data_IF_095233596566
#
_entry.id   IF_095233596566
#
_cell.length_a   1.000
_cell.length_b   1.000
_cell.length_c   1.000
_cell.angle_alpha   90.00
_cell.angle_beta   90.00
_cell.angle_gamma   90.00
#
_symmetry.space_group_name_H-M   'P 1'
#
loop_
_entity.id
_entity.type
_entity.pdbx_description
1 polymer ?
#
# COMPACT_ATOMS: atom_id res chain seq x y z
N UNK A 1 63.44 -42.36 42.91
CA UNK A 1 64.18 -42.19 44.39
C UNK A 1 63.39 -40.86 45.23
N UNK A 2 62.77 -40.88 46.29
CA UNK A 2 62.04 -40.92 47.48
C UNK A 2 61.88 -39.54 47.60
N UNK A 3 60.25 -39.68 47.48
CA UNK A 3 59.48 -39.59 49.29
C UNK A 3 58.82 -38.46 49.39
N UNK A 4 57.63 -38.51 49.24
CA UNK A 4 56.31 -38.28 50.73
C UNK A 4 56.84 -37.01 51.34
N UNK A 5 55.96 -36.34 51.51
CA UNK A 5 54.49 -35.76 53.03
C UNK A 5 54.10 -35.27 52.88
N UNK A 6 53.09 -35.65 53.23
CA UNK A 6 51.61 -35.25 53.90
C UNK A 6 51.84 -33.64 54.81
N UNK A 7 50.90 -32.82 54.60
CA UNK A 7 50.23 -32.93 56.05
C UNK A 7 48.77 -31.93 55.73
N UNK A 8 47.92 -32.65 56.29
CA UNK A 8 46.53 -31.83 56.71
C UNK A 8 46.42 -30.54 57.78
N UNK A 9 46.26 -29.47 57.28
CA UNK A 9 45.83 -28.86 59.15
C UNK A 9 44.31 -28.05 58.59
N UNK A 10 43.07 -28.50 59.25
CA UNK A 10 41.82 -28.20 58.86
C UNK A 10 41.95 -26.65 59.56
N UNK A 11 41.35 -26.12 59.31
CA UNK A 11 39.96 -24.73 60.39
C UNK A 11 39.20 -24.16 59.67
N UNK A 12 38.03 -24.05 60.10
CA UNK A 12 37.13 -23.68 59.72
C UNK A 12 36.79 -21.96 60.29
N UNK A 13 35.97 -21.15 60.57
CA UNK A 13 35.03 -19.80 60.83
C UNK A 13 35.17 -19.03 60.09
N UNK A 14 34.28 -18.14 59.20
CA UNK A 14 32.72 -17.42 59.41
C UNK A 14 32.44 -16.67 58.51
N UNK A 15 31.26 -16.50 58.01
CA UNK A 15 30.33 -15.66 57.43
C UNK A 15 31.33 -14.28 56.89
N UNK A 16 30.50 -13.87 55.99
CA UNK A 16 29.75 -12.32 55.63
C UNK A 16 29.30 -13.04 54.09
N UNK A 17 28.34 -12.24 54.06
CA UNK A 17 27.53 -12.42 52.93
C UNK A 17 27.51 -11.15 52.01
N UNK A 18 27.38 -11.04 51.04
CA UNK A 18 27.58 -10.04 50.12
C UNK A 18 26.74 -11.11 48.86
N UNK A 19 25.74 -10.89 48.44
CA UNK A 19 24.88 -10.67 47.10
C UNK A 19 25.48 -10.04 46.22
N UNK A 20 26.04 -10.91 45.12
CA UNK A 20 26.08 -10.33 43.82
C UNK A 20 25.75 -11.41 43.14
N UNK A 21 24.35 -11.24 42.71
CA UNK A 21 23.74 -11.94 41.47
C UNK A 21 24.41 -11.87 40.16
N UNK A 22 24.99 -12.76 39.64
CA UNK A 22 25.35 -12.61 38.42
C UNK A 22 24.95 -13.42 37.52
N UNK A 23 23.66 -13.36 36.95
CA UNK A 23 23.00 -14.22 35.90
C UNK A 23 24.09 -14.87 35.06
N UNK A 24 24.25 -16.26 35.05
CA UNK A 24 24.80 -16.65 33.82
C UNK A 24 23.49 -16.99 32.80
N UNK A 25 23.93 -17.20 31.65
CA UNK A 25 22.89 -17.61 30.68
C UNK A 25 23.23 -18.84 30.33
N UNK A 26 22.06 -19.66 30.84
CA UNK A 26 22.03 -21.12 30.04
C UNK A 26 21.26 -21.23 29.24
N UNK A 27 22.03 -21.54 27.96
CA UNK A 27 21.06 -21.40 27.04
C UNK A 27 20.49 -23.04 26.69
N UNK A 28 19.26 -23.01 27.41
CA UNK A 28 18.01 -23.78 27.24
C UNK A 28 17.42 -23.32 25.80
N UNK A 29 17.81 -24.36 24.69
CA UNK A 29 16.79 -24.47 23.51
C UNK A 29 15.36 -24.76 23.90
N UNK A 30 14.61 -23.64 23.80
CA UNK A 30 12.97 -23.67 23.93
C UNK A 30 13.03 -23.08 22.80
N UNK A 31 12.20 -24.49 21.47
CA UNK A 31 11.63 -23.90 20.57
C UNK A 31 10.23 -23.68 20.87
N UNK A 32 10.91 -22.10 20.71
CA UNK A 32 9.56 -21.28 20.18
C UNK A 32 8.97 -21.11 19.08
N UNK A 33 8.11 -22.02 18.88
CA UNK A 33 7.34 -21.47 17.68
C UNK A 33 6.56 -20.42 17.96
N UNK A 34 6.79 -19.42 17.26
CA UNK A 34 5.91 -18.06 17.30
C UNK A 34 5.38 -18.50 16.42
N UNK A 35 3.62 -18.51 16.71
CA UNK A 35 2.70 -18.66 16.02
C UNK A 35 2.85 -16.78 15.15
N UNK A 36 2.69 -16.60 14.34
CA UNK A 36 2.53 -15.65 13.64
C UNK A 36 1.22 -14.90 13.16
N UNK A 37 0.59 -14.60 14.29
CA UNK A 37 -0.44 -13.36 14.44
C UNK A 37 -0.45 -13.24 13.30
N UNK A 38 -1.03 -13.14 12.25
CA UNK A 38 -1.64 -12.36 11.05
C UNK A 38 -2.72 -11.24 11.70
N UNK A 39 -1.87 -10.28 12.04
CA UNK A 39 -2.22 -9.18 12.72
C UNK A 39 -3.10 -8.86 11.05
N UNK A 40 -4.60 -9.05 10.99
CA UNK A 40 -5.26 -8.69 9.88
C UNK A 40 -5.52 -7.12 9.74
N UNK A 41 -4.70 -6.59 8.80
CA UNK A 41 -4.99 -5.32 8.28
C UNK A 41 -5.82 -4.72 8.79
N UNK A 42 -6.15 -3.34 9.09
CA UNK A 42 -7.03 -2.61 9.44
C UNK A 42 -7.36 -1.66 7.93
N UNK A 43 -8.68 -1.77 7.36
CA UNK A 43 -9.11 -0.96 7.04
C UNK A 43 -8.85 0.73 7.02
N UNK A 44 -8.77 1.50 5.68
CA UNK A 44 -8.31 3.13 6.15
C UNK A 44 -9.76 3.52 6.27
N UNK A 45 -9.57 4.86 7.39
CA UNK A 45 -10.62 5.52 7.53
C UNK A 45 -10.25 6.52 6.22
N UNK A 46 -11.73 6.31 5.34
CA UNK A 46 -11.86 7.28 4.27
C UNK A 46 -12.01 8.77 4.98
N UNK A 47 -11.46 9.43 4.20
CA UNK A 47 -11.62 11.52 4.52
C UNK A 47 -12.67 11.58 3.08
N UNK A 48 -13.32 12.91 3.48
CA UNK A 48 -13.85 13.57 2.64
C UNK A 48 -12.94 13.89 1.73
N UNK A 49 -13.72 13.61 0.42
CA UNK A 49 -12.45 14.37 -0.86
C UNK A 49 -13.62 15.44 -0.86
N UNK A 50 -12.35 16.37 -1.79
CA UNK A 50 -12.60 17.93 -2.43
C UNK A 50 -13.12 17.83 -3.47
N UNK A 51 -13.96 16.34 -4.30
CA UNK A 51 -14.66 16.11 -5.86
C UNK A 51 -15.87 15.22 -4.75
N UNK A 52 -17.11 15.88 -5.53
CA UNK A 52 -18.18 15.10 -5.17
C UNK A 52 -17.76 13.84 -6.29
N UNK A 53 -18.29 14.08 -7.40
CA UNK A 53 -18.05 13.24 -8.49
C UNK A 53 -16.73 13.26 -9.23
N UNK A 54 -16.79 11.84 -10.29
CA UNK A 54 -15.38 12.07 -10.97
C UNK A 54 -15.91 11.68 -12.38
N UNK A 55 -16.36 12.78 -13.22
CA UNK A 55 -16.43 11.90 -14.59
C UNK A 55 -15.61 12.68 -15.57
N UNK A 56 -15.39 11.74 -16.78
CA UNK A 56 -14.27 11.94 -17.48
C UNK A 56 -14.45 10.92 -18.76
N UNK A 57 -14.14 11.82 -20.08
CA UNK A 57 -13.83 11.61 -21.13
C UNK A 57 -12.61 11.36 -22.03
N UNK A 58 -11.75 10.79 -21.85
CA UNK A 58 -10.18 11.06 -22.46
C UNK A 58 -9.60 9.92 -22.64
N UNK A 59 -8.57 9.68 -23.23
CA UNK A 59 -7.87 8.72 -23.33
C UNK A 59 -6.72 8.03 -22.60
N UNK A 60 -6.79 6.79 -22.57
CA UNK A 60 -6.14 5.72 -21.89
C UNK A 60 -4.18 5.99 -22.64
N UNK A 61 -3.55 5.80 -22.09
CA UNK A 61 -1.63 5.74 -22.43
C UNK A 61 -1.64 4.98 -22.96
N UNK A 62 -1.82 3.38 -22.92
CA UNK A 62 -1.18 2.20 -23.77
C UNK A 62 -1.71 2.33 -24.96
N UNK A 63 -3.13 2.58 -25.43
CA UNK A 63 -3.26 2.12 -26.54
C UNK A 63 -4.28 3.22 -27.15
N UNK A 64 -4.18 4.40 -26.57
CA UNK A 64 -4.59 6.25 -27.15
C UNK A 64 -6.38 5.59 -27.41
N UNK A 65 -6.88 4.48 -26.32
CA UNK A 65 -8.51 4.52 -26.76
C UNK A 65 -9.26 5.78 -26.15
N UNK A 66 -10.49 6.17 -26.54
CA UNK A 66 -11.36 7.07 -25.63
C UNK A 66 -11.86 6.19 -24.57
N UNK A 67 -11.90 6.49 -23.44
CA UNK A 67 -12.53 6.14 -22.00
C UNK A 67 -13.49 6.82 -21.75
N UNK A 68 -14.11 6.57 -21.17
CA UNK A 68 -16.12 7.57 -20.80
C UNK A 68 -15.99 7.12 -19.16
N UNK A 69 -16.17 7.84 -18.46
CA UNK A 69 -16.42 7.42 -17.15
C UNK A 69 -17.88 6.73 -16.95
N UNK A 70 -18.55 6.91 -17.84
CA UNK A 70 -20.06 6.77 -17.97
C UNK A 70 -20.26 5.13 -18.43
N UNK A 71 -19.49 4.60 -19.27
CA UNK A 71 -19.12 3.26 -19.40
C UNK A 71 -18.25 2.78 -18.42
N UNK A 72 -17.92 3.35 -18.10
CA UNK A 72 -15.89 1.83 -17.15
C UNK A 72 -16.91 1.87 -15.99
N UNK A 73 -17.43 3.41 -15.40
CA UNK A 73 -18.06 2.84 -13.98
C UNK A 73 -19.36 1.63 -13.86
N UNK A 74 -19.93 1.82 -15.05
CA UNK A 74 -21.03 0.48 -15.20
C UNK A 74 -20.24 -0.87 -15.51
N UNK A 75 -19.40 -1.07 -15.49
CA UNK A 75 -18.44 -2.29 -15.55
C UNK A 75 -18.55 -3.07 -14.14
N UNK A 76 -18.43 -2.48 -12.85
CA UNK A 76 -18.16 -2.59 -11.17
C UNK A 76 -18.96 -1.84 -10.62
N UNK A 77 -19.49 -2.54 -9.37
CA UNK A 77 -19.76 -1.47 -8.52
C UNK A 77 -19.16 -1.02 -8.06
N UNK A 78 -17.65 -1.03 -7.80
CA UNK A 78 -16.74 -0.16 -7.10
C UNK A 78 -15.62 0.31 -8.23
N UNK A 79 -15.00 1.60 -8.27
CA UNK A 79 -13.63 2.08 -8.90
C UNK A 79 -13.00 2.37 -7.49
N UNK A 80 -11.74 1.84 -8.00
CA UNK A 80 -10.61 2.61 -7.48
C UNK A 80 -9.80 3.13 -7.67
N UNK A 81 -9.66 4.71 -7.64
CA UNK A 81 -8.99 5.57 -8.71
C UNK A 81 -7.53 6.30 -8.08
N UNK A 82 -6.54 6.17 -8.22
CA UNK A 82 -4.61 6.46 -7.97
C UNK A 82 -4.56 7.68 -8.89
N UNK A 83 -4.42 8.92 -8.37
CA UNK A 83 -3.65 10.23 -8.65
C UNK A 83 -2.76 10.00 -8.71
N UNK A 84 -1.60 10.17 -9.49
CA UNK A 84 0.11 9.61 -9.48
C UNK A 84 0.29 10.68 -10.95
N UNK A 85 1.85 10.77 -10.66
CA UNK A 85 2.79 11.44 -12.04
C UNK A 85 4.08 10.68 -11.77
N UNK A 86 4.90 11.20 -13.22
CA UNK A 86 6.27 10.54 -13.27
C UNK A 86 7.16 10.58 -12.38
N UNK A 87 7.20 11.56 -12.00
CA UNK A 87 7.73 12.55 -11.11
C UNK A 87 7.75 11.64 -9.37
N UNK A 88 7.04 11.34 -9.18
CA UNK A 88 6.27 10.98 -7.91
C UNK A 88 7.07 9.57 -7.22
N UNK A 89 8.23 9.55 -6.54
CA UNK A 89 8.36 8.68 -6.14
C UNK A 89 7.99 7.61 -5.26
N UNK A 90 6.95 8.15 -4.18
CA UNK A 90 5.78 7.51 -3.46
C UNK A 90 5.17 6.98 -4.48
N UNK A 91 4.35 7.30 -5.26
CA UNK A 91 3.56 6.99 -6.16
C UNK A 91 4.42 5.37 -7.14
N UNK A 92 5.56 5.55 -7.48
CA UNK A 92 5.76 4.26 -8.24
C UNK A 92 6.38 3.42 -7.02
N UNK A 93 6.93 3.43 -5.95
CA UNK A 93 6.88 2.89 -4.76
C UNK A 93 5.17 1.78 -4.89
N UNK A 94 4.15 2.39 -4.50
CA UNK A 94 3.13 1.74 -4.73
C UNK A 94 2.51 0.99 -5.72
N UNK A 95 2.75 1.45 -6.86
CA UNK A 95 1.98 0.67 -7.87
C UNK A 95 2.54 -0.68 -8.02
N UNK A 96 3.09 -1.07 -7.72
CA UNK A 96 3.43 -2.24 -7.76
C UNK A 96 2.51 -3.15 -6.64
N UNK A 97 1.84 -2.94 -5.59
CA UNK A 97 0.93 -3.26 -4.41
C UNK A 97 -0.41 -3.03 -5.41
N UNK A 98 -0.53 -1.62 -5.66
CA UNK A 98 -1.69 -1.75 -6.76
C UNK A 98 -2.14 -2.65 -8.03
N UNK A 99 -0.41 -2.65 -8.67
CA UNK A 99 -1.20 -4.04 -10.00
C UNK A 99 -1.22 -5.27 -9.60
N UNK A 100 -0.85 -5.79 -7.79
CA UNK A 100 -1.05 -7.09 -7.34
C UNK A 100 -2.74 -6.70 -7.28
N UNK A 101 -3.28 -6.15 -6.46
CA UNK A 101 -4.39 -5.74 -6.16
C UNK A 101 -5.52 -5.33 -7.34
N UNK A 102 -5.11 -4.80 -8.51
CA UNK A 102 -5.93 -4.46 -9.93
C UNK A 102 -6.03 -6.49 -9.59
N UNK A 103 -5.02 -7.55 -9.99
CA UNK A 103 -5.59 -8.68 -10.62
C UNK A 103 -6.30 -9.13 -9.18
N UNK A 104 -5.80 -8.95 -8.28
CA UNK A 104 -6.93 -9.80 -6.97
C UNK A 104 -8.45 -9.31 -7.24
N UNK A 105 -8.59 -8.57 -7.07
CA UNK A 105 -9.99 -7.60 -7.63
C UNK A 105 -10.88 -7.53 -8.73
N UNK A 106 -9.55 -7.97 -9.45
CA UNK A 106 -10.32 -7.81 -11.15
C UNK A 106 -11.99 -7.89 -11.52
N UNK A 107 -11.85 -8.85 -10.49
CA UNK A 107 -13.80 -9.63 -11.24
C UNK A 107 -14.90 -8.81 -10.01
N UNK A 108 -14.51 -7.66 -9.05
CA UNK A 108 -14.65 -6.90 -8.23
C UNK A 108 -15.14 -5.55 -8.37
N UNK A 109 -14.23 -5.30 -8.67
CA UNK A 109 -13.76 -3.42 -8.95
C UNK A 109 -13.38 -2.77 -10.08
N UNK A 110 -13.19 -2.37 -10.17
CA UNK A 110 -12.20 -1.59 -11.17
C UNK A 110 -11.11 -0.90 -11.05
N UNK A 111 -10.02 -0.86 -11.11
CA UNK A 111 -8.97 0.25 -10.91
C UNK A 111 -8.89 0.83 -11.91
N UNK A 112 -8.39 2.23 -11.92
CA UNK A 112 -8.19 3.75 -12.63
C UNK A 112 -7.18 4.34 -12.00
N UNK A 113 -5.60 4.57 -13.44
CA UNK A 113 -4.42 5.63 -12.83
C UNK A 113 -5.53 7.21 -13.46
N UNK A 114 -4.69 7.66 -12.83
CA UNK A 114 -4.86 9.39 -13.48
C UNK A 114 -3.49 9.73 -13.69
N UNK A 115 -2.95 9.95 -14.77
CA UNK A 115 -1.31 10.27 -14.92
C UNK A 115 -1.51 12.09 -14.68
N UNK A 116 -1.25 12.68 -13.80
CA UNK A 116 -1.39 14.39 -14.00
C UNK A 116 -0.55 15.15 -14.72
N UNK A 117 0.55 14.60 -14.68
CA UNK A 117 1.91 15.24 -15.68
C UNK A 117 1.81 14.55 -17.02
N UNK A 118 1.03 13.80 -17.62
CA UNK A 118 0.73 13.73 -19.59
C UNK A 118 -0.10 14.52 -19.54
N UNK A 119 0.24 14.66 -21.23
CA UNK A 119 -0.57 15.18 -22.43
C UNK A 119 -0.59 15.02 -23.37
N UNK A 120 -2.05 14.69 -24.00
CA UNK A 120 -2.20 13.61 -25.20
C UNK A 120 -1.73 14.56 -26.74
N UNK A 121 -2.16 16.32 -26.06
CA UNK A 121 -1.90 17.30 -26.82
C UNK A 121 -0.44 17.55 -27.10
N UNK A 122 0.18 17.42 -26.06
CA UNK A 122 1.79 17.87 -26.04
C UNK A 122 2.77 16.49 -26.09
N UNK A 123 2.18 15.28 -26.10
CA UNK A 123 2.56 14.35 -26.09
C UNK A 123 4.08 14.24 -24.81
N UNK A 124 3.74 14.86 -23.67
CA UNK A 124 4.47 15.33 -22.51
C UNK A 124 4.34 13.90 -21.78
N UNK A 125 5.54 13.44 -21.48
CA UNK A 125 5.89 11.96 -20.43
C UNK A 125 5.10 10.59 -20.41
N UNK A 126 4.57 10.54 -21.71
CA UNK A 126 3.65 9.81 -22.31
C UNK A 126 4.74 8.35 -22.07
N UNK A 127 5.76 8.45 -23.11
CA UNK A 127 6.59 7.41 -22.63
C UNK A 127 6.76 7.12 -21.55
N UNK A 128 7.67 8.05 -20.76
CA UNK A 128 8.07 7.57 -19.46
C UNK A 128 6.74 6.62 -18.53
N UNK A 129 5.26 7.32 -18.54
CA UNK A 129 4.36 7.23 -17.96
C UNK A 129 4.55 5.20 -18.27
N UNK A 130 4.08 5.02 -19.61
CA UNK A 130 4.10 3.79 -20.42
C UNK A 130 5.12 3.04 -19.36
N UNK A 131 6.09 3.20 -19.63
CA UNK A 131 7.52 2.49 -18.88
C UNK A 131 7.28 2.45 -17.87
N UNK A 132 6.97 3.62 -16.79
CA UNK A 132 6.39 3.20 -15.35
C UNK A 132 5.36 1.72 -14.87
N UNK A 133 4.18 1.71 -15.88
CA UNK A 133 2.77 1.37 -15.74
C UNK A 133 3.27 -0.35 -16.26
N UNK A 134 4.22 -0.63 -17.16
CA UNK A 134 4.97 -1.87 -17.42
C UNK A 134 5.84 -2.52 -16.54
N UNK A 135 6.77 -1.64 -16.18
CA UNK A 135 7.97 -1.88 -14.98
C UNK A 135 7.26 -2.46 -14.11
N UNK A 136 5.89 -1.57 -13.62
CA UNK A 136 5.16 -1.74 -12.09
C UNK A 136 4.62 -3.32 -11.96
N UNK A 137 3.97 -3.65 -13.67
CA UNK A 137 3.33 -4.68 -13.77
C UNK A 137 1.41 -4.53 -13.89
N UNK A 138 1.38 -3.02 -13.41
CA UNK A 138 -0.06 -3.01 -13.92
C UNK A 138 -0.41 -2.86 -15.19
N UNK A 139 -1.98 -3.71 -15.27
CA UNK A 139 -3.05 -3.95 -16.15
C UNK A 139 -3.96 -3.56 -16.31
N UNK A 140 -4.43 -2.44 -15.13
CA UNK A 140 -5.80 -1.99 -15.34
C UNK A 140 -5.25 -0.21 -16.02
N UNK A 141 -6.09 -0.08 -16.68
CA UNK A 141 -5.94 1.77 -17.39
C UNK A 141 -5.49 2.64 -16.43
N UNK A 142 -5.08 3.42 -17.74
CA UNK A 142 -4.07 4.71 -16.69
C UNK A 142 -4.96 5.73 -18.11
N UNK A 143 -5.71 6.73 -17.17
CA UNK A 143 -5.49 7.86 -17.91
C UNK A 143 -4.98 9.41 -18.05
N UNK A 144 -5.03 9.86 -19.57
CA UNK A 144 -4.34 11.09 -19.31
C UNK A 144 -5.36 12.33 -18.93
N UNK A 145 -4.84 13.33 -18.20
CA UNK A 145 -5.83 14.19 -17.63
C UNK A 145 -6.07 15.55 -19.11
N UNK A 146 -6.90 15.87 -19.37
CA UNK A 146 -7.87 16.60 -20.09
C UNK A 146 -9.07 18.36 -19.58
N UNK A 147 -9.33 18.67 -20.21
CA UNK A 147 -10.16 19.61 -19.45
C UNK A 147 -11.31 19.18 -19.05
N UNK A 148 -12.21 17.84 -19.18
CA UNK A 148 -13.36 16.98 -18.19
C UNK A 148 -12.79 16.70 -17.40
N UNK A 149 -11.45 16.15 -17.14
CA UNK A 149 -10.52 15.68 -15.72
C UNK A 149 -10.08 17.09 -15.03
N UNK A 150 -9.85 17.76 -15.65
CA UNK A 150 -8.67 19.45 -14.80
C UNK A 150 -9.94 19.72 -13.76
N UNK A 151 -11.20 20.10 -13.89
CA UNK A 151 -11.91 20.66 -12.95
C UNK A 151 -11.97 19.73 -11.71
N UNK A 152 -11.81 18.43 -11.92
CA UNK A 152 -12.19 17.65 -10.84
C UNK A 152 -10.52 17.78 -9.90
N UNK A 153 -9.28 17.54 -11.13
CA UNK A 153 -8.26 17.44 -10.25
C UNK A 153 -7.64 18.60 -9.72
N UNK A 154 -8.10 19.67 -9.76
CA UNK A 154 -7.57 21.20 -9.43
C UNK A 154 -7.54 21.69 -8.08
N UNK A 155 -8.57 20.09 -7.38
CA UNK A 155 -8.64 19.88 -5.89
C UNK A 155 -7.82 18.85 -5.80
N UNK A 156 -6.77 18.08 -6.02
CA UNK A 156 -6.36 17.44 -5.67
C UNK A 156 -5.13 18.62 -5.64
N UNK A 157 -4.37 18.26 -4.40
CA UNK A 157 -3.01 19.18 -3.68
C UNK A 157 -1.68 17.97 -3.53
N UNK A 158 -2.02 16.86 -3.64
CA UNK A 158 -1.12 16.10 -3.01
C UNK A 158 -0.95 14.74 -3.96
N UNK A 159 0.13 14.32 -4.14
CA UNK A 159 0.10 13.02 -5.12
C UNK A 159 1.37 11.35 -4.00
N UNK A 160 0.94 10.46 -4.16
CA UNK A 160 -0.36 9.60 -4.99
C UNK A 160 -1.53 10.11 -3.72
N UNK A 161 -2.86 10.25 -4.65
CA UNK A 161 -4.37 10.30 -3.91
C UNK A 161 -4.99 9.21 -4.34
N UNK A 162 -5.70 8.15 -3.79
CA UNK A 162 -6.34 7.71 -4.24
C UNK A 162 -7.91 7.85 -3.17
N UNK A 163 -9.19 7.46 -4.93
CA UNK A 163 -10.16 7.84 -4.21
C UNK A 163 -11.21 6.78 -4.35
N UNK A 164 -12.32 6.34 -3.67
CA UNK A 164 -13.31 5.23 -4.63
C UNK A 164 -14.92 6.04 -4.95
N UNK A 165 -14.75 5.33 -5.90
CA UNK A 165 -15.72 5.93 -6.98
C UNK A 165 -17.00 4.53 -7.02
N UNK A 166 -17.93 5.00 -6.55
CA UNK A 166 -19.56 4.21 -7.24
C UNK A 166 -20.09 4.06 -8.82
N UNK A 167 -20.42 3.13 -8.83
CA UNK A 167 -21.15 2.84 -10.37
C UNK A 167 -21.97 3.75 -10.52
N UNK A 168 -22.45 5.22 -10.28
CA UNK A 168 -23.13 6.41 -10.38
C UNK A 168 -21.93 7.59 -10.85
N UNK A 169 -20.88 6.91 -10.87
CA UNK A 169 -20.05 8.54 -10.67
C UNK A 169 -19.39 9.17 -9.33
N UNK A 170 -20.01 8.98 -8.67
CA UNK A 170 -20.15 9.15 -7.28
C UNK A 170 -18.85 8.67 -5.83
N UNK A 171 -17.58 9.99 -6.06
CA UNK A 171 -17.04 10.06 -4.97
C UNK A 171 -17.84 9.04 -3.46
N UNK A 172 -16.69 8.56 -2.79
CA UNK A 172 -17.37 7.76 -1.46
C UNK A 172 -16.37 8.33 -0.93
N UNK A 173 -15.21 8.88 -0.62
CA UNK A 173 -13.91 9.06 0.11
C UNK A 173 -13.05 8.42 -0.71
N UNK A 174 -11.85 9.24 0.26
CA UNK A 174 -10.12 8.70 -0.26
C UNK A 174 -8.97 8.66 0.91
N UNK A 175 -7.73 8.84 0.40
CA UNK A 175 -6.91 8.77 1.21
C UNK A 175 -5.82 9.45 0.57
N UNK A 176 -4.75 10.59 1.26
CA UNK A 176 -3.78 11.02 0.66
C UNK A 176 -2.28 10.43 1.13
N UNK A 177 -1.70 10.22 -0.01
CA UNK A 177 -0.55 9.31 0.06
C UNK A 177 -0.52 7.92 0.20
N UNK A 178 1.23 7.50 -0.01
CA UNK A 178 0.99 6.04 0.10
C UNK A 178 0.44 5.28 1.31
N UNK A 179 -0.34 3.90 1.03
CA UNK A 179 -0.72 3.30 1.66
C UNK A 179 0.13 1.55 1.76
N UNK A 180 -0.21 0.80 2.29
CA UNK A 180 0.40 -0.89 2.14
C UNK A 180 -0.97 -1.39 2.01
N UNK A 181 -0.66 -2.43 0.76
CA UNK A 181 -1.08 -3.26 0.49
C UNK A 181 -2.80 -3.87 0.89
N UNK A 182 -2.09 -4.19 2.23
CA UNK A 182 -2.89 -4.80 2.96
C UNK A 182 -4.04 -4.21 3.70
N UNK A 183 -3.82 -2.81 3.68
CA UNK A 183 -4.25 -1.79 4.34
C UNK A 183 -5.85 -1.00 3.03
N UNK A 184 -5.04 -0.99 2.02
CA UNK A 184 -5.94 -1.01 0.76
C UNK A 184 -7.42 -2.51 0.70
N UNK A 185 -6.23 -3.33 0.46
CA UNK A 185 -7.57 -4.52 0.47
C UNK A 185 -8.52 -4.55 1.45
N UNK A 186 -8.05 -4.36 2.94
CA UNK A 186 -9.33 -4.27 3.80
C UNK A 186 -10.66 -2.90 3.31
N UNK A 187 -9.87 -2.06 3.12
CA UNK A 187 -10.68 -0.66 3.06
C UNK A 187 -11.73 -1.15 1.50
N UNK A 188 -10.99 -1.99 0.59
CA UNK A 188 -11.90 -2.08 -0.59
C UNK A 188 -13.04 -2.95 -0.33
N UNK A 189 -12.51 -4.51 1.13
CA UNK A 189 -13.64 -5.21 1.31
C UNK A 189 -14.70 -4.80 2.25
N UNK A 190 -14.29 -3.82 3.02
CA UNK A 190 -15.35 -2.78 3.65
C UNK A 190 -16.25 -1.99 2.94
N UNK A 191 -15.91 -1.13 1.70
CA UNK A 191 -16.52 -0.89 1.14
C UNK A 191 -17.81 -1.39 0.12
N UNK A 192 -17.06 -2.64 0.09
CA UNK A 192 -17.78 -3.80 -0.76
C UNK A 192 -18.95 -4.70 -0.26
N UNK A 193 -18.71 -4.71 1.23
CA UNK A 193 -19.71 -4.76 2.61
C UNK A 193 -20.51 -3.94 2.71
N UNK A 194 -19.99 -3.15 2.69
CA UNK A 194 -21.57 -1.97 3.54
C UNK A 194 -22.24 -1.09 2.05
N UNK A 195 -22.07 -1.99 0.84
CA UNK A 195 -22.99 -1.97 -0.35
C UNK A 195 -23.39 -2.93 -1.06
N UNK A 196 -23.66 -3.99 -0.54
CA UNK A 196 -24.14 -4.94 -0.57
C UNK A 196 -25.68 -4.92 -0.10
#
# INVERSE_FOLDING_TARGET
MKKLFKILIVCAVALSLFACNKKTNDVSKENNSKEVQETKASAIDLESMPIERFDFQTLDIEEGNIVKSEDFYKEKPLTLVNVWGTFCGPCKEEMPDLADLGEEYKDKINFLGVVVDTNASMDTNVEEATEIIKNAGVTYTNIMPNPTTEDSLVHITAIPTTFFVNSEGKVLGGFVGRKDKASIAATIDKILEENK
#
